data_IF_085047864147
#
_entry.id   IF_085047864147
#
_cell.length_a   1.000
_cell.length_b   1.000
_cell.length_c   1.000
_cell.angle_alpha   90.00
_cell.angle_beta   90.00
_cell.angle_gamma   90.00
#
_symmetry.space_group_name_H-M   'P 1'
#
loop_
_entity.id
_entity.type
_entity.pdbx_description
1 polymer ?
#
# COMPACT_ATOMS: atom_id res chain seq x y z
N UNK A 1 -43.04 14.43 -20.11
CA UNK A 1 -41.98 13.91 -19.21
C UNK A 1 -40.70 14.13 -20.40
N UNK A 2 -40.57 14.67 -21.50
CA UNK A 2 -38.59 14.90 -21.75
C UNK A 2 -38.39 15.61 -20.88
N UNK A 3 -38.39 16.77 -20.47
CA UNK A 3 -37.08 17.20 -19.04
C UNK A 3 -37.19 17.22 -17.92
N UNK A 4 -38.27 15.71 -17.17
CA UNK A 4 -38.01 14.80 -16.01
C UNK A 4 -36.24 14.00 -16.70
N UNK A 5 -36.44 13.32 -17.54
CA UNK A 5 -35.30 12.70 -17.84
C UNK A 5 -34.16 13.37 -17.73
N UNK A 6 -33.83 14.59 -18.36
CA UNK A 6 -32.99 15.47 -18.22
C UNK A 6 -32.84 16.24 -16.97
N UNK A 7 -33.59 16.15 -16.04
CA UNK A 7 -33.08 17.01 -14.66
C UNK A 7 -32.86 15.41 -13.88
N UNK A 8 -33.48 14.17 -13.84
CA UNK A 8 -32.77 13.13 -13.45
C UNK A 8 -31.06 13.07 -13.81
N UNK A 9 -31.10 12.90 -14.78
CA UNK A 9 -29.53 12.74 -15.32
C UNK A 9 -28.65 13.55 -15.47
N UNK A 10 -28.85 15.02 -14.53
CA UNK A 10 -28.16 16.48 -14.41
C UNK A 10 -27.61 15.92 -12.94
N UNK A 11 -28.79 14.80 -12.19
CA UNK A 11 -29.09 14.73 -10.66
C UNK A 11 -27.58 13.53 -10.45
N UNK A 12 -28.03 12.84 -11.01
CA UNK A 12 -26.84 11.73 -11.23
C UNK A 12 -25.27 12.00 -11.64
N UNK A 13 -25.20 12.97 -12.58
CA UNK A 13 -23.95 13.31 -12.67
C UNK A 13 -23.35 14.07 -12.00
N UNK A 14 -24.20 14.88 -11.84
CA UNK A 14 -23.98 15.97 -9.99
C UNK A 14 -22.92 15.12 -8.66
N UNK A 15 -24.28 13.94 -8.46
CA UNK A 15 -23.87 12.84 -7.43
C UNK A 15 -22.55 12.06 -7.75
N UNK A 16 -22.46 11.71 -8.93
CA UNK A 16 -21.26 11.13 -9.20
C UNK A 16 -19.67 12.02 -9.31
N UNK A 17 -19.70 13.32 -9.62
CA UNK A 17 -18.95 14.42 -9.35
C UNK A 17 -18.84 14.32 -7.57
N UNK A 18 -19.52 14.20 -6.84
CA UNK A 18 -19.57 14.57 -5.01
C UNK A 18 -19.08 12.89 -4.32
N UNK A 19 -19.22 11.91 -4.85
CA UNK A 19 -18.41 10.87 -5.03
C UNK A 19 -16.91 10.68 -5.03
N UNK A 20 -15.90 11.74 -5.32
CA UNK A 20 -14.78 11.87 -5.75
C UNK A 20 -14.07 11.95 -4.29
N UNK A 21 -14.23 10.59 -3.39
CA UNK A 21 -13.08 11.03 -2.28
C UNK A 21 -11.21 11.05 -3.13
N UNK A 22 -10.45 12.15 -2.32
CA UNK A 22 -8.88 12.16 -3.21
C UNK A 22 -8.44 10.52 -2.06
N UNK A 23 -7.44 9.75 -3.19
CA UNK A 23 -6.85 8.97 -3.03
C UNK A 23 -5.66 10.04 -2.49
N UNK A 24 -5.52 9.48 -0.98
CA UNK A 24 -4.13 10.28 -0.36
C UNK A 24 -2.87 8.48 -0.90
N UNK A 25 -2.14 9.67 -1.39
CA UNK A 25 -0.98 8.25 -1.72
C UNK A 25 -0.52 7.78 -0.07
N UNK A 26 -0.62 6.60 -0.49
CA UNK A 26 -0.45 6.24 0.98
C UNK A 26 1.50 6.07 0.91
N UNK A 27 1.50 6.87 2.26
CA UNK A 27 2.77 6.85 2.56
C UNK A 27 3.57 5.41 3.25
N UNK A 28 4.57 5.15 2.63
CA UNK A 28 5.52 3.82 3.34
C UNK A 28 6.25 4.03 4.37
N UNK A 29 7.10 2.71 5.10
CA UNK A 29 7.99 3.37 6.03
C UNK A 29 8.86 2.61 5.13
N UNK A 30 10.41 2.84 4.94
CA UNK A 30 11.60 2.49 3.91
C UNK A 30 11.88 1.98 4.87
N UNK A 31 12.38 0.38 4.91
CA UNK A 31 13.45 0.24 5.80
C UNK A 31 14.36 -0.83 5.21
N UNK A 32 15.13 0.02 5.41
CA UNK A 32 16.70 -1.33 5.00
C UNK A 32 17.23 -2.14 5.41
N UNK A 33 17.32 -2.68 4.65
CA UNK A 33 17.77 -4.61 5.53
C UNK A 33 19.33 -4.52 5.03
N UNK A 34 20.08 -4.37 5.80
CA UNK A 34 21.92 -4.27 5.90
C UNK A 34 21.93 -5.90 6.28
N UNK A 35 22.29 -6.80 5.17
CA UNK A 35 22.84 -7.98 5.39
C UNK A 35 23.77 -7.99 4.27
N UNK A 36 25.17 -9.26 4.45
CA UNK A 36 25.61 -9.66 3.96
C UNK A 36 25.24 -10.80 2.90
N UNK A 37 24.88 -10.67 2.03
CA UNK A 37 24.06 -11.60 0.99
C UNK A 37 24.62 -11.82 -0.07
N UNK A 38 25.92 -11.58 -0.29
CA UNK A 38 27.28 -12.07 -0.81
C UNK A 38 28.71 -12.61 0.24
N UNK A 39 29.59 -13.52 -0.29
CA UNK A 39 30.40 -13.72 0.38
C UNK A 39 30.34 -14.95 1.03
N UNK A 40 31.42 -15.36 2.60
CA UNK A 40 30.81 -16.72 3.36
C UNK A 40 30.04 -16.32 4.68
N UNK A 41 29.62 -15.38 4.67
CA UNK A 41 28.03 -14.98 5.36
C UNK A 41 26.87 -14.96 5.25
N UNK A 42 27.10 -15.03 3.38
CA UNK A 42 25.47 -15.16 2.95
C UNK A 42 24.89 -16.50 2.99
N UNK A 43 25.19 -17.84 3.56
CA UNK A 43 24.18 -19.19 3.75
C UNK A 43 23.51 -18.52 4.88
N UNK A 44 24.41 -17.92 6.07
CA UNK A 44 23.31 -17.90 7.60
C UNK A 44 22.74 -16.51 6.90
N UNK A 45 22.76 -15.58 6.57
CA UNK A 45 22.34 -14.40 6.20
C UNK A 45 21.02 -14.23 5.81
N UNK A 46 21.08 -15.15 4.66
CA UNK A 46 19.49 -15.37 2.93
C UNK A 46 18.58 -15.57 4.45
N UNK A 47 18.76 -16.71 5.43
CA UNK A 47 17.68 -16.63 5.91
C UNK A 47 17.00 -15.68 7.07
N UNK A 48 18.09 -15.16 7.34
CA UNK A 48 17.88 -14.04 8.43
C UNK A 48 16.72 -12.96 7.51
N UNK A 49 17.19 -12.73 6.15
CA UNK A 49 16.42 -11.68 5.31
C UNK A 49 15.19 -12.14 4.88
N UNK A 50 14.57 -13.73 4.17
CA UNK A 50 13.79 -14.02 4.31
C UNK A 50 12.93 -13.88 5.99
N UNK A 51 13.27 -14.16 6.73
CA UNK A 51 12.57 -14.06 7.67
C UNK A 51 11.80 -12.66 7.87
N UNK A 52 12.93 -12.01 8.10
CA UNK A 52 12.42 -10.48 7.97
C UNK A 52 11.28 -9.60 6.57
N UNK A 53 11.37 -10.30 5.74
CA UNK A 53 10.24 -10.18 4.63
C UNK A 53 9.48 -10.64 5.44
N UNK A 54 9.10 -12.10 5.08
CA UNK A 54 7.87 -12.79 6.21
C UNK A 54 7.59 -12.24 7.14
N UNK A 55 7.98 -11.48 8.16
CA UNK A 55 7.73 -10.58 8.96
C UNK A 55 6.85 -9.45 8.57
N UNK A 56 7.87 -8.75 7.56
CA UNK A 56 7.15 -7.32 7.02
C UNK A 56 5.82 -7.48 6.62
N UNK A 57 5.64 -9.01 5.57
CA UNK A 57 4.54 -9.69 5.19
C UNK A 57 3.37 -9.46 6.11
N UNK A 58 3.59 -9.79 7.38
CA UNK A 58 2.67 -9.86 8.30
C UNK A 58 2.34 -8.65 8.95
N UNK A 59 3.25 -7.65 9.56
CA UNK A 59 2.76 -6.76 10.03
C UNK A 59 2.30 -5.74 8.88
N UNK A 60 2.39 -5.71 7.80
CA UNK A 60 1.98 -5.18 6.21
C UNK A 60 -0.19 -5.49 6.50
N UNK A 61 -0.12 -7.05 6.14
CA UNK A 61 -1.04 -7.39 6.74
C UNK A 61 -2.24 -7.44 8.12
N UNK A 62 -1.23 -6.93 8.29
CA UNK A 62 -1.92 -6.01 10.14
C UNK A 62 -2.41 -4.63 9.98
N UNK A 63 -2.09 -4.23 9.41
CA UNK A 63 -1.88 -2.64 8.72
C UNK A 63 -0.98 -1.91 8.76
N UNK A 64 0.19 -2.08 8.81
CA UNK A 64 1.65 -2.00 8.69
C UNK A 64 1.59 -1.28 9.95
N UNK A 65 2.94 -0.18 10.22
CA UNK A 65 3.52 0.60 11.21
C UNK A 65 2.53 1.35 11.18
N UNK A 66 1.97 2.45 12.24
CA UNK A 66 0.94 3.82 12.02
C UNK A 66 0.14 3.86 11.13
N UNK A 67 -0.54 2.58 10.92
CA UNK A 67 -1.31 2.39 8.91
C UNK A 67 -0.61 2.33 8.10
N UNK A 68 0.55 2.90 8.18
CA UNK A 68 1.84 2.66 6.89
C UNK A 68 2.90 1.17 6.37
N UNK A 69 2.44 1.18 5.26
CA UNK A 69 3.16 -0.20 5.10
C UNK A 69 4.53 -0.03 4.98
N UNK A 70 5.04 -1.26 5.39
CA UNK A 70 6.49 -0.96 5.18
C UNK A 70 6.99 -1.75 3.88
N UNK A 71 8.03 -0.62 3.60
CA UNK A 71 8.63 -1.24 2.10
C UNK A 71 10.30 -1.44 2.63
N UNK A 72 10.20 -2.81 2.14
CA UNK A 72 11.60 -3.48 2.30
C UNK A 72 12.74 -2.71 1.25
N UNK A 73 14.11 -2.11 1.74
CA UNK A 73 15.10 -1.60 1.11
C UNK A 73 16.36 -2.98 1.29
N UNK A 74 16.42 -3.35 0.39
CA UNK A 74 17.69 -4.64 0.11
C UNK A 74 18.88 -4.16 -0.17
#
# INVERSE_FOLDING_TARGET
>A
MKYSNIMFKAALAVAALASFSPVKAQETVKVGILHSLSGTMAISETSLRDILLFTFDEINAKGGVLGKKIEPVV
#
